data_IF_610141489986
#
_entry.id   IF_610141489986
#
_cell.length_a   1.000
_cell.length_b   1.000
_cell.length_c   1.000
_cell.angle_alpha   90.00
_cell.angle_beta   90.00
_cell.angle_gamma   90.00
#
_symmetry.space_group_name_H-M   'P 1'
#
loop_
_entity.id
_entity.type
_entity.pdbx_description
1 polymer ?
#
# COMPACT_ATOMS: atom_id res chain seq x y z
N UNK A 1 4.07 29.43 -3.83
CA UNK A 1 4.03 28.17 -4.88
C UNK A 1 3.49 26.75 -4.31
N UNK A 2 2.55 26.37 -4.93
CA UNK A 2 2.25 25.02 -4.88
C UNK A 2 2.43 23.89 -5.37
N UNK A 3 3.20 23.36 -4.21
CA UNK A 3 4.47 22.00 -4.27
C UNK A 3 2.92 20.79 -4.75
N UNK A 4 3.17 20.13 -5.85
CA UNK A 4 2.27 19.00 -6.26
C UNK A 4 2.39 17.96 -5.31
N UNK A 5 1.23 18.10 -4.81
CA UNK A 5 1.15 16.77 -3.54
C UNK A 5 0.42 15.52 -4.07
N UNK A 6 0.93 14.82 -4.15
CA UNK A 6 0.44 13.57 -4.47
C UNK A 6 -0.85 13.02 -3.59
N UNK A 7 -2.04 12.86 -4.32
CA UNK A 7 -3.67 13.09 -3.48
C UNK A 7 -3.40 11.86 -3.03
N UNK A 8 -4.01 11.61 -1.71
CA UNK A 8 -4.57 10.60 -0.64
C UNK A 8 -6.03 10.59 0.23
N UNK A 9 -6.45 9.36 -0.90
CA UNK A 9 -8.40 9.46 -0.17
C UNK A 9 -8.60 8.33 0.47
N UNK A 10 -9.40 8.86 1.23
CA UNK A 10 -9.90 7.67 2.31
C UNK A 10 -11.41 7.47 1.42
N UNK A 11 -11.14 5.59 1.43
CA UNK A 11 -12.58 4.77 0.92
C UNK A 11 -12.83 3.57 1.87
N UNK A 12 -13.69 3.97 2.55
CA UNK A 12 -13.76 2.74 4.10
C UNK A 12 -12.81 2.63 4.49
N UNK A 13 -11.95 1.90 4.52
CA UNK A 13 -10.88 1.56 5.69
C UNK A 13 -9.53 1.29 4.91
N UNK A 14 -9.33 1.50 3.61
CA UNK A 14 -8.95 1.81 2.52
C UNK A 14 -8.22 3.02 2.33
N UNK A 15 -6.89 3.58 1.71
CA UNK A 15 -6.02 5.06 1.65
C UNK A 15 -5.61 4.51 0.13
N UNK A 16 -6.37 5.22 -0.70
CA UNK A 16 -6.02 5.41 -1.93
C UNK A 16 -4.56 6.22 -2.30
N UNK A 17 -3.98 6.04 -2.90
CA UNK A 17 -2.74 7.04 -3.38
C UNK A 17 -3.03 6.82 -4.68
N UNK A 18 -2.61 7.49 -5.28
CA UNK A 18 -2.65 8.20 -6.62
C UNK A 18 -1.36 8.83 -7.42
N UNK A 19 -0.50 8.12 -7.75
CA UNK A 19 1.25 8.18 -8.14
C UNK A 19 1.07 8.81 -9.56
N UNK A 20 0.86 9.58 -10.36
CA UNK A 20 0.85 9.86 -11.88
C UNK A 20 1.94 9.94 -12.69
N UNK A 21 2.71 10.80 -11.95
CA UNK A 21 4.30 10.92 -12.52
C UNK A 21 5.46 11.07 -11.96
N UNK A 22 6.64 10.79 -12.47
CA UNK A 22 7.93 11.08 -11.51
C UNK A 22 7.99 11.81 -10.48
N UNK A 23 8.40 11.15 -9.85
CA UNK A 23 8.04 12.11 -8.04
C UNK A 23 9.78 12.60 -7.45
N UNK A 24 10.26 13.49 -7.26
CA UNK A 24 11.27 14.39 -7.07
C UNK A 24 11.43 13.58 -5.44
N UNK A 25 12.45 13.33 -4.87
CA UNK A 25 13.22 12.95 -3.54
C UNK A 25 12.08 13.50 -2.49
N UNK A 26 11.88 14.98 -2.11
CA UNK A 26 11.23 15.35 -1.42
C UNK A 26 9.90 15.39 -1.51
N UNK A 27 9.10 15.10 -2.48
CA UNK A 27 7.69 14.50 -2.37
C UNK A 27 7.44 13.28 -2.36
N UNK A 28 8.51 12.49 -2.61
CA UNK A 28 8.54 10.99 -1.84
C UNK A 28 8.82 10.74 -0.41
N UNK A 29 9.86 11.88 -0.05
CA UNK A 29 9.35 11.89 1.98
C UNK A 29 8.09 12.38 2.27
N UNK A 30 8.33 13.12 1.75
CA UNK A 30 6.52 13.96 1.88
C UNK A 30 5.41 12.97 2.30
N UNK A 31 5.18 12.02 0.86
CA UNK A 31 4.41 11.18 1.06
C UNK A 31 4.24 10.10 1.95
N UNK A 32 5.25 9.38 2.24
CA UNK A 32 5.76 8.53 3.17
C UNK A 32 5.25 8.94 4.23
N UNK A 33 5.68 10.04 4.79
CA UNK A 33 5.00 10.80 6.34
C UNK A 33 3.29 11.21 6.24
N UNK A 34 2.61 11.46 5.18
CA UNK A 34 1.29 11.79 4.93
C UNK A 34 0.53 10.21 4.81
N UNK A 35 1.25 9.19 4.40
CA UNK A 35 0.49 7.75 4.20
C UNK A 35 0.63 7.28 5.64
N UNK A 36 2.00 7.48 6.37
CA UNK A 36 1.80 7.48 8.27
C UNK A 36 1.01 7.61 8.83
N UNK A 37 1.01 8.76 8.40
CA UNK A 37 -0.30 9.90 9.83
C UNK A 37 -1.40 9.62 9.25
N UNK A 38 -2.20 9.29 7.87
CA UNK A 38 -3.23 9.28 7.38
C UNK A 38 -3.71 7.95 8.37
N UNK A 39 -2.56 6.89 8.19
CA UNK A 39 -3.20 5.55 8.38
C UNK A 39 -3.39 5.45 9.91
N UNK A 40 -2.53 6.40 10.67
CA UNK A 40 -3.17 6.53 12.12
C UNK A 40 -3.95 7.51 12.77
N UNK A 41 -4.29 8.66 12.02
CA UNK A 41 -4.88 9.18 12.02
C UNK A 41 -6.58 8.71 11.52
N UNK A 42 -6.51 8.09 10.69
CA UNK A 42 -7.92 7.16 10.16
C UNK A 42 -8.17 5.97 10.70
N UNK A 43 -6.88 5.51 11.40
CA UNK A 43 -7.08 3.94 11.91
C UNK A 43 -7.45 2.67 10.49
N UNK A 44 -6.96 3.56 9.29
CA UNK A 44 -7.30 2.72 8.01
C UNK A 44 -6.25 1.28 7.94
N UNK A 45 -6.58 0.37 7.52
CA UNK A 45 -6.21 -1.02 7.25
C UNK A 45 -5.47 -1.62 5.91
N UNK A 46 -5.53 -0.47 4.78
CA UNK A 46 -4.79 -1.11 3.78
C UNK A 46 -4.43 0.78 3.16
N UNK A 47 -3.55 0.20 2.34
CA UNK A 47 -3.16 1.72 1.31
C UNK A 47 -3.04 0.45 0.18
N UNK A 48 -3.80 1.65 -0.60
CA UNK A 48 -4.00 0.96 -2.57
C UNK A 48 -3.00 2.18 -3.29
N UNK A 49 -2.19 1.45 -3.90
CA UNK A 49 -1.22 2.52 -4.52
C UNK A 49 -1.75 2.63 -5.96
N UNK A 50 -1.98 3.10 -6.30
CA UNK A 50 -2.46 3.16 -8.12
C UNK A 50 -1.02 4.11 -8.95
N UNK A 51 -0.55 3.23 -9.35
CA UNK A 51 0.84 3.77 -10.19
C UNK A 51 0.23 3.33 -12.08
N UNK A 52 -0.38 3.07 -12.61
CA UNK A 52 -1.38 3.00 -13.35
C UNK A 52 -0.56 4.20 -14.45
N UNK A 53 -0.29 5.22 -14.24
CA UNK A 53 0.37 6.47 -15.16
C UNK A 53 1.71 6.30 -14.62
N UNK A 54 2.48 5.96 -14.11
CA UNK A 54 3.86 5.78 -13.89
C UNK A 54 4.58 4.30 -15.22
N UNK A 55 5.46 5.48 -16.07
CA UNK A 55 6.00 4.61 -16.93
C UNK A 55 7.23 4.43 -16.83
N UNK A 56 7.98 5.01 -15.84
CA UNK A 56 9.02 4.82 -15.35
C UNK A 56 9.54 4.97 -13.95
N UNK A 57 10.46 3.91 -13.43
CA UNK A 57 10.86 4.13 -12.10
C UNK A 57 12.30 4.19 -11.74
N UNK A 58 12.87 5.00 -10.57
CA UNK A 58 14.01 4.82 -10.49
C UNK A 58 14.38 4.26 -9.10
N UNK A 59 15.38 4.07 -8.82
CA UNK A 59 16.03 3.01 -7.88
C UNK A 59 15.20 3.78 -5.78
N UNK A 60 14.79 5.08 -6.28
CA UNK A 60 14.36 5.98 -5.09
C UNK A 60 13.16 5.82 -4.85
N UNK A 61 12.26 5.93 -6.18
CA UNK A 61 10.59 5.76 -6.12
C UNK A 61 10.40 4.09 -5.74
N UNK A 62 10.95 3.57 -6.54
CA UNK A 62 11.07 1.95 -6.18
C UNK A 62 11.17 1.45 -4.43
N UNK A 63 12.40 2.23 -4.16
CA UNK A 63 12.38 1.77 -2.45
C UNK A 63 11.22 2.66 -2.12
N UNK A 64 10.92 4.00 -2.18
CA UNK A 64 9.67 4.39 -1.47
C UNK A 64 8.45 3.21 -1.32
N UNK A 65 7.92 3.04 -2.69
CA UNK A 65 6.95 1.38 -2.47
C UNK A 65 7.56 0.89 -1.39
N UNK A 66 8.70 0.09 -1.44
CA UNK A 66 8.88 -0.63 -0.63
C UNK A 66 8.34 -0.51 1.20
N UNK A 67 9.42 0.75 1.15
CA UNK A 67 9.27 1.29 2.45
C UNK A 67 7.61 1.70 2.93
N UNK A 68 7.00 2.00 2.43
CA UNK A 68 5.78 2.27 2.54
C UNK A 68 4.80 0.93 3.39
N UNK A 69 5.20 -0.11 2.15
CA UNK A 69 4.92 -1.05 2.84
C UNK A 69 5.06 -1.94 3.82
N UNK A 70 6.42 -1.92 4.31
CA UNK A 70 6.82 -2.12 5.53
C UNK A 70 6.41 -1.16 6.30
N UNK A 71 6.48 0.01 6.88
CA UNK A 71 6.19 1.02 7.72
C UNK A 71 4.75 0.43 7.87
N UNK A 72 3.75 0.75 6.89
CA UNK A 72 2.36 0.07 7.35
C UNK A 72 1.79 -1.34 7.40
N UNK A 73 2.89 -1.94 6.96
CA UNK A 73 2.86 -3.25 7.93
C UNK A 73 2.89 -3.43 9.42
N UNK A 74 4.11 -2.41 9.93
CA UNK A 74 4.10 -2.11 11.36
C UNK A 74 2.99 -1.56 11.94
N UNK A 75 1.86 -0.70 11.33
CA UNK A 75 1.00 -0.38 11.88
C UNK A 75 -0.29 -1.87 11.82
N UNK A 76 -0.27 -2.44 11.16
CA UNK A 76 -1.03 -3.41 10.87
C UNK A 76 -1.93 -3.02 9.50
N UNK A 77 -1.35 -1.98 8.60
CA UNK A 77 -2.31 -2.60 7.36
C UNK A 77 -1.69 -3.19 6.41
N UNK A 78 -2.11 -3.08 5.21
CA UNK A 78 -1.92 -4.31 3.88
C UNK A 78 -1.54 -3.20 2.92
N UNK A 79 -0.46 -3.71 2.04
CA UNK A 79 0.01 -2.62 1.04
C UNK A 79 -0.87 -3.38 -0.23
N UNK A 80 -1.25 -3.00 -1.41
CA UNK A 80 -1.67 -3.23 -2.76
C UNK A 80 -0.85 -2.51 -3.58
N UNK A 81 -0.15 -2.38 -4.99
CA UNK A 81 -0.39 -1.55 -6.02
C UNK A 81 -0.65 -2.18 -6.90
N UNK A 82 -1.56 -1.41 -7.39
CA UNK A 82 -2.35 -1.24 -8.91
C UNK A 82 -1.51 -0.68 -9.87
N UNK A 83 -1.83 -1.57 -11.07
CA UNK A 83 -1.99 -0.87 -12.42
C UNK A 83 -0.37 -0.55 -12.70
N UNK A 84 0.57 -1.83 -12.04
CA UNK A 84 2.16 -1.48 -12.27
C UNK A 84 1.93 -2.04 -14.00
N UNK A 85 2.83 -1.29 -14.60
CA UNK A 85 3.22 -1.51 -16.51
C UNK A 85 4.17 -2.40 -16.37
N UNK A 86 4.33 -3.04 -17.53
CA UNK A 86 5.57 -4.44 -17.45
C UNK A 86 6.76 -3.47 -17.57
N UNK A 87 6.91 -2.29 -17.76
CA UNK A 87 8.44 -1.81 -18.41
C UNK A 87 8.46 -0.97 -16.88
N UNK A 88 7.51 -0.82 -15.73
CA UNK A 88 8.61 -0.58 -14.28
C UNK A 88 8.59 -1.80 -13.57
N UNK A 89 8.08 -3.14 -14.08
CA UNK A 89 7.82 -4.37 -13.62
C UNK A 89 9.65 -4.59 -13.94
N UNK A 90 9.51 -4.30 -14.78
CA UNK A 90 11.24 -5.24 -15.68
C UNK A 90 12.23 -3.93 -14.88
N UNK A 91 11.91 -3.00 -14.48
CA UNK A 91 12.78 -2.06 -14.14
C UNK A 91 13.42 -2.21 -12.33
N UNK A 92 12.31 -2.50 -12.17
CA UNK A 92 12.13 -3.17 -10.76
C UNK A 92 12.92 -4.09 -10.36
N UNK A 93 12.76 -5.13 -11.44
CA UNK A 93 13.54 -6.46 -11.21
C UNK A 93 15.16 -6.06 -11.40
N UNK A 94 15.52 -5.34 -12.49
CA UNK A 94 16.76 -5.31 -12.70
C UNK A 94 17.40 -3.96 -11.48
N UNK A 95 16.85 -3.83 -10.99
CA UNK A 95 17.26 -2.59 -9.85
C UNK A 95 17.87 -3.67 -8.77
N UNK A 96 17.36 -4.95 -8.85
CA UNK A 96 17.32 -5.80 -7.83
C UNK A 96 16.40 -5.65 -6.34
N UNK A 97 15.37 -4.82 -6.87
CA UNK A 97 14.33 -4.23 -5.89
C UNK A 97 13.59 -5.86 -5.33
N UNK A 98 13.14 -6.22 -4.38
CA UNK A 98 11.88 -6.77 -4.05
C UNK A 98 11.01 -5.90 -3.09
N UNK A 99 9.41 -6.16 -3.88
CA UNK A 99 8.55 -5.20 -2.96
C UNK A 99 7.92 -6.08 -1.96
N UNK A 100 8.79 -6.46 -1.03
CA UNK A 100 8.02 -7.51 0.16
C UNK A 100 6.94 -6.94 0.63
N UNK A 101 6.17 -7.88 1.38
CA UNK A 101 5.37 -6.95 1.78
C UNK A 101 4.08 -6.28 0.77
N UNK A 102 4.34 -6.66 -0.54
CA UNK A 102 3.57 -5.56 -1.50
C UNK A 102 2.57 -6.70 -2.27
N UNK A 103 1.17 -6.65 -2.73
CA UNK A 103 0.41 -7.70 -3.54
C UNK A 103 0.54 -6.73 -4.50
N UNK A 104 0.60 -7.18 -5.88
CA UNK A 104 -0.02 -6.48 -6.71
C UNK A 104 -1.44 -6.62 -7.58
N UNK A 105 -2.32 -5.81 -8.33
CA UNK A 105 -2.95 -5.73 -8.71
C UNK A 105 -3.30 -5.41 -9.56
N UNK A 106 -4.10 -5.62 -10.93
CA UNK A 106 -4.19 -5.03 -12.50
C UNK A 106 -4.77 -3.73 -12.33
N UNK A 107 -5.99 -3.88 -11.30
CA UNK A 107 -5.92 -1.89 -11.32
C UNK A 107 -6.45 -1.89 -9.97
N UNK A 108 -7.42 -0.05 -9.64
CA UNK A 108 -7.67 -0.33 -8.61
C UNK A 108 -8.77 -0.78 -7.91
N UNK A 109 -9.70 -1.42 -9.09
CA UNK A 109 -11.31 -2.18 -8.81
C UNK A 109 -10.62 -3.58 -8.43
N UNK A 110 -9.84 -3.85 -8.67
CA UNK A 110 -8.68 -5.51 -8.89
C UNK A 110 -8.61 -5.44 -7.08
N UNK A 111 -7.54 -4.46 -6.73
CA UNK A 111 -6.73 -3.77 -5.91
C UNK A 111 -8.08 -3.94 -3.81
N UNK A 112 -8.82 -2.97 -4.78
CA UNK A 112 -10.01 -3.04 -3.33
C UNK A 112 -10.76 -4.21 -3.49
N UNK A 113 -11.02 -5.19 -4.28
CA UNK A 113 -11.34 -6.73 -4.06
C UNK A 113 -10.12 -7.52 -2.67
N UNK A 114 -9.01 -7.49 -4.06
CA UNK A 114 -8.03 -8.31 -3.07
C UNK A 114 -8.10 -7.50 -1.49
N UNK A 115 -8.27 -6.28 -1.22
CA UNK A 115 -7.97 -6.14 0.05
C UNK A 115 -9.48 -5.86 0.81
N UNK A 116 -10.52 -6.18 0.26
CA UNK A 116 -11.86 -6.33 0.75
C UNK A 116 -11.74 -8.20 1.53
N UNK A 117 -11.17 -9.13 0.64
CA UNK A 117 -10.89 -10.55 0.81
C UNK A 117 -10.45 -10.90 1.93
N UNK A 118 -9.09 -9.97 2.06
CA UNK A 118 -8.08 -10.02 2.83
C UNK A 118 -8.33 -9.63 4.74
N UNK A 119 -9.13 -8.53 3.87
CA UNK A 119 -9.58 -7.71 5.51
C UNK A 119 -10.58 -9.01 6.39
N UNK A 120 -11.26 -9.15 5.13
CA UNK A 120 -12.46 -10.22 5.88
C UNK A 120 -11.77 -11.50 6.31
N UNK A 121 -10.63 -11.61 6.02
CA UNK A 121 -10.00 -13.23 6.30
C UNK A 121 -9.39 -12.86 7.38
N UNK A 122 -8.61 -12.08 7.74
CA UNK A 122 -7.80 -11.09 9.21
C UNK A 122 -9.08 -11.49 9.92
N UNK A 123 -11.04 -10.66 9.98
CA UNK A 123 -11.20 -11.09 10.86
C UNK A 123 -12.20 -12.49 10.80
N UNK A 124 -12.05 -13.43 10.54
CA UNK A 124 -12.13 -14.59 10.51
C UNK A 124 -11.26 -14.68 11.65
N UNK A 125 -10.53 -15.03 11.05
CA UNK A 125 -9.31 -15.35 12.07
C UNK A 125 -8.84 -15.03 12.94
N UNK A 126 -8.78 -13.82 13.47
CA UNK A 126 -9.15 -12.93 15.12
C UNK A 126 -10.28 -13.60 15.64
N UNK A 127 -11.45 -13.90 15.04
CA UNK A 127 -12.83 -14.85 15.48
C UNK A 127 -12.65 -15.43 16.18
N UNK A 128 -11.63 -16.68 14.79
CA UNK A 128 -11.60 -18.38 15.45
C UNK A 128 -10.42 -18.16 15.92
N UNK A 129 -9.61 -17.74 16.65
CA UNK A 129 -8.47 -17.47 17.49
C UNK A 129 -9.03 -16.70 18.90
N UNK A 130 -9.89 -15.72 19.10
CA UNK A 130 -10.70 -15.88 20.00
C UNK A 130 -11.27 -16.95 20.45
N UNK A 131 -12.22 -17.51 19.79
CA UNK A 131 -12.93 -18.54 20.39
C UNK A 131 -11.84 -19.86 20.69
N UNK A 132 -10.97 -20.35 20.06
CA UNK A 132 -10.28 -21.13 20.37
C UNK A 132 -9.94 -20.97 21.75
N UNK A 133 -8.96 -19.33 21.82
CA UNK A 133 -8.60 -19.42 23.56
C UNK A 133 -9.69 -19.49 24.57
N UNK A 134 -10.61 -19.20 24.47
CA UNK A 134 -11.38 -19.26 25.09
C UNK A 134 -12.19 -20.83 25.52
N UNK A 135 -12.37 -21.37 24.75
CA UNK A 135 -12.24 -23.13 24.11
C UNK A 135 -10.87 -23.49 25.51
N UNK A 136 -10.11 -23.24 25.46
CA UNK A 136 -8.73 -23.79 25.89
C UNK A 136 -8.79 -23.13 27.43
N UNK A 137 -9.50 -22.00 28.03
CA UNK A 137 -9.53 -21.74 28.91
C UNK A 137 -10.76 -22.04 30.22
N UNK A 138 -11.73 -22.97 29.36
CA UNK A 138 -12.53 -24.21 30.21
C UNK A 138 -11.84 -25.76 30.14
#
# INVERSE_FOLDING_TARGET
MSAFRVPILKIADVLLVSIQSDLDDRTVLDLQHRVLEEIERTNSRAVLIDISLLEMVDSFTGRMLSDIASMASIMDAETVVAGMQPAVAITLVELGLELKGVSTALDVDDGLRILKERMNDKRRNRASGADEHAAVRN
#
